data_IF_490865336349
#
_entry.id   IF_490865336349
#
_cell.length_a   1.000
_cell.length_b   1.000
_cell.length_c   1.000
_cell.angle_alpha   90.00
_cell.angle_beta   90.00
_cell.angle_gamma   90.00
#
_symmetry.space_group_name_H-M   'P 1'
#
loop_
_entity.id
_entity.type
_entity.pdbx_description
1 polymer ?
#
# COMPACT_ATOMS: atom_id res chain seq x y z
N UNK A 1 34.50 -26.99 11.44
CA UNK A 1 34.25 -25.68 12.54
C UNK A 1 32.96 -25.28 12.57
N UNK A 2 32.07 -25.69 13.64
CA UNK A 2 30.71 -26.03 13.27
C UNK A 2 30.26 -24.35 13.95
N UNK A 3 29.21 -24.11 12.86
CA UNK A 3 27.94 -23.22 13.88
C UNK A 3 27.02 -23.89 13.54
N UNK A 4 25.98 -24.02 14.56
CA UNK A 4 24.98 -24.69 15.29
C UNK A 4 24.16 -23.79 14.19
N UNK A 5 22.94 -23.65 14.11
CA UNK A 5 21.57 -23.02 13.93
C UNK A 5 20.30 -23.85 14.05
N UNK A 6 19.57 -22.92 15.03
CA UNK A 6 18.61 -23.97 15.73
C UNK A 6 17.62 -24.11 15.14
N UNK A 7 16.53 -24.97 15.44
CA UNK A 7 15.35 -25.75 14.61
C UNK A 7 14.03 -24.76 14.76
N UNK A 8 13.57 -24.08 13.55
CA UNK A 8 12.40 -23.94 13.94
C UNK A 8 11.74 -24.53 12.74
N UNK A 9 10.26 -25.32 13.47
CA UNK A 9 9.09 -26.18 12.98
C UNK A 9 8.46 -25.49 12.15
N UNK A 10 7.99 -25.47 10.99
CA UNK A 10 7.16 -25.09 9.59
C UNK A 10 7.13 -26.20 8.72
N UNK A 11 5.80 -26.47 8.55
CA UNK A 11 5.79 -27.72 6.85
C UNK A 11 6.44 -26.08 5.65
N UNK A 12 7.76 -26.91 5.53
CA UNK A 12 7.76 -26.27 3.76
C UNK A 12 6.89 -26.83 2.74
N UNK A 13 6.53 -25.80 1.97
CA UNK A 13 5.65 -26.13 0.73
C UNK A 13 6.58 -25.26 -0.38
N UNK A 14 7.17 -26.69 -0.75
CA UNK A 14 8.42 -26.17 -2.17
C UNK A 14 7.62 -26.56 -3.09
N UNK A 15 6.98 -24.87 -3.79
CA UNK A 15 6.32 -24.49 -4.96
C UNK A 15 7.51 -25.11 -6.39
N UNK A 16 7.65 -25.72 -7.18
CA UNK A 16 8.77 -25.75 -7.66
C UNK A 16 7.99 -25.81 -9.21
N UNK A 17 8.24 -24.71 -9.98
CA UNK A 17 7.61 -24.17 -11.36
C UNK A 17 8.76 -25.09 -12.48
N UNK A 18 8.23 -25.91 -13.47
CA UNK A 18 9.00 -26.65 -14.46
C UNK A 18 8.61 -26.09 -15.46
N UNK A 19 8.71 -24.69 -16.18
CA UNK A 19 8.18 -23.90 -17.35
C UNK A 19 8.80 -25.47 -18.43
N UNK A 20 8.58 -25.59 -19.44
CA UNK A 20 8.63 -26.49 -20.16
C UNK A 20 8.19 -26.07 -21.58
N UNK A 21 8.80 -25.47 -22.52
CA UNK A 21 8.21 -25.75 -23.71
C UNK A 21 7.93 -26.39 -24.75
N UNK A 22 7.09 -26.51 -25.06
CA UNK A 22 6.46 -27.43 -26.67
C UNK A 22 7.09 -27.23 -28.15
N UNK A 23 7.24 -28.30 -28.38
CA UNK A 23 7.61 -27.80 -29.76
C UNK A 23 7.07 -26.77 -30.82
N UNK A 24 7.75 -26.01 -31.46
CA UNK A 24 7.09 -24.99 -32.24
C UNK A 24 6.23 -25.33 -33.37
N UNK A 25 5.06 -25.19 -33.54
CA UNK A 25 3.95 -25.61 -34.82
C UNK A 25 3.44 -24.10 -34.85
N UNK A 26 3.68 -23.83 -36.02
CA UNK A 26 2.85 -22.64 -36.95
C UNK A 26 2.32 -21.86 -36.23
N UNK A 27 2.35 -20.53 -37.68
CA UNK A 27 1.96 -18.72 -37.09
C UNK A 27 0.33 -18.31 -37.02
N UNK A 28 0.06 -19.61 -35.97
CA UNK A 28 -1.24 -19.12 -35.34
C UNK A 28 -1.43 -20.01 -34.33
N UNK A 29 -1.38 -18.75 -33.46
CA UNK A 29 -1.78 -19.35 -31.45
C UNK A 29 -1.33 -20.02 -30.92
N UNK A 30 0.16 -18.94 -30.05
CA UNK A 30 0.84 -20.10 -29.11
C UNK A 30 0.29 -20.57 -27.87
N UNK A 31 -0.73 -21.30 -27.53
CA UNK A 31 -0.92 -22.22 -26.48
C UNK A 31 -0.05 -22.53 -25.53
N UNK A 32 0.24 -21.62 -24.30
CA UNK A 32 0.96 -22.57 -23.41
C UNK A 32 0.32 -23.67 -22.06
N UNK A 33 0.91 -23.90 -22.09
CA UNK A 33 0.65 -25.62 -21.36
C UNK A 33 1.76 -24.98 -19.90
N UNK A 34 1.24 -25.01 -18.39
CA UNK A 34 1.32 -25.17 -17.46
C UNK A 34 1.26 -26.21 -16.74
N UNK A 35 2.16 -27.11 -16.40
CA UNK A 35 1.60 -28.25 -15.58
C UNK A 35 2.53 -27.64 -13.90
N UNK A 36 1.43 -27.69 -13.05
CA UNK A 36 1.51 -27.17 -11.67
C UNK A 36 1.74 -28.89 -10.82
N UNK A 37 2.97 -29.46 -10.36
CA UNK A 37 2.70 -30.51 -9.59
C UNK A 37 2.82 -29.82 -8.16
N UNK A 38 2.08 -30.10 -7.59
CA UNK A 38 1.88 -30.10 -6.15
C UNK A 38 2.53 -31.48 -5.14
N UNK A 39 4.04 -31.80 -4.67
CA UNK A 39 4.08 -32.62 -3.78
C UNK A 39 3.79 -32.11 -2.20
N UNK A 40 3.33 -32.60 -1.60
CA UNK A 40 2.98 -32.34 0.00
C UNK A 40 4.03 -33.80 0.53
N UNK A 41 4.58 -33.22 1.66
CA UNK A 41 5.44 -34.34 2.68
C UNK A 41 4.92 -34.17 3.84
N UNK A 42 3.98 -35.16 4.59
CA UNK A 42 3.70 -35.29 5.53
C UNK A 42 4.54 -36.07 6.54
N UNK A 43 4.63 -35.33 7.79
CA UNK A 43 5.95 -36.72 8.58
C UNK A 43 5.71 -37.78 9.05
N UNK A 44 4.50 -38.13 8.31
CA UNK A 44 4.18 -39.88 8.52
C UNK A 44 3.61 -40.42 6.89
N UNK A 45 5.33 -40.60 6.32
CA UNK A 45 5.03 -42.06 5.16
C UNK A 45 4.31 -42.34 4.43
N UNK A 46 3.34 -41.52 4.07
CA UNK A 46 1.88 -41.57 3.05
C UNK A 46 2.32 -40.74 1.96
N UNK A 47 2.61 -40.97 0.40
CA UNK A 47 2.35 -40.33 -0.76
C UNK A 47 1.13 -40.45 -1.06
N UNK A 48 0.50 -39.57 -1.29
CA UNK A 48 -1.00 -39.09 -2.19
C UNK A 48 -0.21 -38.57 -3.10
N UNK A 49 -0.57 -39.43 -4.12
CA UNK A 49 -0.98 -38.76 -5.50
C UNK A 49 -1.88 -38.37 -5.89
N UNK A 50 -1.77 -37.32 -5.84
CA UNK A 50 -3.42 -36.17 -5.89
C UNK A 50 -2.80 -35.78 -7.79
N UNK A 51 -3.87 -36.23 -8.58
CA UNK A 51 -4.09 -36.00 -9.77
C UNK A 51 -4.43 -34.56 -10.62
N UNK A 52 -3.17 -34.03 -11.31
CA UNK A 52 -3.32 -32.73 -11.64
C UNK A 52 -3.89 -32.01 -12.70
N UNK A 53 -4.89 -30.96 -11.93
CA UNK A 53 -5.93 -30.17 -12.42
C UNK A 53 -5.33 -29.17 -14.17
N UNK A 54 -5.89 -29.65 -14.58
CA UNK A 54 -5.61 -29.15 -16.20
C UNK A 54 -6.74 -27.99 -16.17
N UNK A 55 -6.08 -27.01 -16.17
CA UNK A 55 -7.16 -25.63 -16.56
C UNK A 55 -6.44 -25.00 -18.00
N UNK A 56 -7.35 -25.38 -18.68
CA UNK A 56 -7.04 -24.14 -20.70
C UNK A 56 -7.17 -22.83 -20.16
N UNK A 57 -6.25 -22.14 -20.65
CA UNK A 57 -6.43 -20.48 -20.55
C UNK A 57 -6.50 -19.84 -22.66
N UNK A 58 -7.37 -19.39 -22.51
CA UNK A 58 -8.02 -18.59 -24.24
C UNK A 58 -7.81 -16.98 -24.21
N UNK A 59 -7.03 -16.52 -23.85
CA UNK A 59 -7.19 -15.25 -23.99
C UNK A 59 -6.17 -14.51 -24.44
N UNK A 60 -6.15 -13.10 -24.95
CA UNK A 60 -5.38 -12.32 -25.56
C UNK A 60 -4.51 -11.06 -24.59
N UNK A 61 -4.37 -11.49 -23.72
CA UNK A 61 -3.66 -10.29 -22.64
C UNK A 61 -2.28 -10.24 -21.90
N UNK A 62 -1.10 -10.62 -21.72
CA UNK A 62 0.12 -10.23 -21.33
C UNK A 62 0.38 -10.95 -19.91
N UNK A 63 -0.62 -10.54 -19.02
CA UNK A 63 -0.60 -11.06 -17.62
C UNK A 63 -1.58 -10.89 -16.94
N UNK A 64 -2.69 -12.08 -16.74
CA UNK A 64 -3.44 -12.11 -15.57
C UNK A 64 -2.44 -12.59 -14.54
N UNK A 65 -2.91 -11.63 -13.67
CA UNK A 65 -2.88 -12.30 -11.86
C UNK A 65 -3.90 -13.15 -11.16
N UNK A 66 -4.00 -14.29 -11.72
CA UNK A 66 -4.51 -15.82 -11.24
C UNK A 66 -5.04 -15.47 -9.90
N UNK A 67 -5.77 -15.13 -9.41
CA UNK A 67 -6.47 -15.25 -7.78
C UNK A 67 -7.04 -16.82 -8.04
N UNK A 68 -6.35 -18.18 -7.67
CA UNK A 68 -6.29 -19.32 -7.47
C UNK A 68 -7.29 -19.25 -5.83
N UNK A 69 -8.64 -19.42 -6.01
CA UNK A 69 -9.42 -19.18 -5.18
C UNK A 69 -9.49 -20.83 -4.58
N UNK A 70 -8.92 -21.57 -3.81
CA UNK A 70 -9.13 -22.76 -3.23
C UNK A 70 -10.21 -22.92 -2.38
N UNK A 71 -11.27 -23.37 -3.13
CA UNK A 71 -12.68 -23.80 -2.70
C UNK A 71 -12.24 -24.93 -1.41
N UNK A 72 -11.92 -24.65 -0.12
CA UNK A 72 -11.52 -25.51 1.31
C UNK A 72 -13.59 -26.44 1.18
N UNK A 73 -12.69 -27.66 0.27
CA UNK A 73 -13.69 -29.01 0.20
C UNK A 73 -13.55 -30.06 1.52
N UNK A 74 -14.58 -30.01 1.79
CA UNK A 74 -15.02 -30.44 3.23
C UNK A 74 -14.60 -31.97 2.84
N UNK A 75 -13.49 -32.15 3.54
CA UNK A 75 -12.91 -33.65 4.05
C UNK A 75 -14.16 -34.37 5.11
N UNK A 76 -14.56 -35.33 4.61
CA UNK A 76 -15.25 -36.06 5.41
C UNK A 76 -14.92 -37.86 5.55
N UNK A 77 -13.93 -37.36 6.86
CA UNK A 77 -13.03 -39.08 7.28
C UNK A 77 -14.19 -39.71 7.56
N UNK A 78 -14.52 -40.52 7.03
CA UNK A 78 -14.88 -41.77 7.57
C UNK A 78 -14.07 -42.70 9.06
N UNK A 79 -14.68 -42.72 9.94
CA UNK A 79 -14.28 -43.24 10.87
C UNK A 79 -14.79 -44.95 11.21
N UNK A 80 -14.67 -46.02 10.77
CA UNK A 80 -14.86 -47.37 11.69
C UNK A 80 -14.74 -47.53 12.49
N UNK A 81 -15.49 -47.39 13.87
CA UNK A 81 -15.42 -48.06 15.14
C UNK A 81 -14.65 -49.85 15.34
N UNK A 82 -14.03 -49.42 15.89
CA UNK A 82 -14.17 -50.78 17.05
C UNK A 82 -14.69 -50.40 18.48
N UNK A 83 -15.80 -50.68 19.14
CA UNK A 83 -16.00 -50.79 20.30
C UNK A 83 -14.54 -50.92 21.27
N UNK A 84 -14.99 -50.38 22.70
CA UNK A 84 -14.28 -50.58 23.87
C UNK A 84 -13.17 -49.69 24.74
N UNK A 85 -13.30 -48.44 25.27
CA UNK A 85 -12.64 -48.15 26.32
C UNK A 85 -13.21 -46.78 26.78
N UNK A 86 -14.05 -47.09 28.30
CA UNK A 86 -13.79 -46.21 28.89
C UNK A 86 -12.89 -45.00 28.96
N UNK A 87 -12.50 -43.73 29.25
CA UNK A 87 -11.30 -43.30 29.73
C UNK A 87 -12.08 -41.63 29.03
N UNK A 88 -12.13 -40.65 30.33
CA UNK A 88 -11.64 -39.44 30.48
C UNK A 88 -10.80 -38.65 29.24
N UNK A 89 -11.22 -38.53 28.01
CA UNK A 89 -10.84 -37.21 27.19
C UNK A 89 -11.16 -35.88 27.03
N UNK A 90 -10.41 -35.25 28.07
CA UNK A 90 -10.16 -33.89 28.84
C UNK A 90 -9.63 -32.74 27.05
N UNK A 91 -11.02 -32.24 26.29
CA UNK A 91 -10.81 -31.84 25.14
C UNK A 91 -10.31 -30.82 25.27
N UNK A 92 -9.15 -30.45 25.16
CA UNK A 92 -8.29 -29.57 24.79
C UNK A 92 -8.28 -28.21 23.43
N UNK A 93 -9.35 -27.89 23.51
CA UNK A 93 -9.61 -26.90 22.27
C UNK A 93 -8.81 -25.93 22.59
N UNK A 94 -7.42 -25.70 21.51
CA UNK A 94 -6.49 -25.03 21.04
C UNK A 94 -7.21 -24.24 20.31
N UNK A 95 -7.67 -22.72 20.69
CA UNK A 95 -8.04 -21.98 19.95
C UNK A 95 -7.17 -21.34 19.23
N UNK A 96 -6.79 -21.23 18.13
CA UNK A 96 -6.40 -21.14 17.16
C UNK A 96 -6.65 -19.32 16.66
N UNK A 97 -5.93 -18.47 17.25
CA UNK A 97 -6.51 -16.96 17.02
C UNK A 97 -5.71 -16.80 15.90
N UNK A 98 -6.43 -16.29 14.87
CA UNK A 98 -6.64 -15.51 13.61
C UNK A 98 -5.85 -14.18 13.76
N UNK A 99 -4.77 -13.86 14.11
CA UNK A 99 -3.94 -12.55 14.05
C UNK A 99 -4.51 -11.83 12.79
N UNK A 100 -5.58 -11.40 12.41
CA UNK A 100 -5.37 -10.42 11.14
C UNK A 100 -4.95 -9.53 11.81
N UNK A 101 -3.52 -9.33 10.73
CA UNK A 101 -2.66 -8.21 10.82
C UNK A 101 -3.72 -7.09 10.13
N UNK A 102 -4.27 -6.20 11.11
CA UNK A 102 -4.87 -4.68 10.55
C UNK A 102 -3.35 -3.86 9.80
N UNK A 103 -3.78 -3.70 8.57
CA UNK A 103 -2.52 -3.06 7.67
C UNK A 103 -2.98 -1.65 8.07
N UNK A 104 -1.97 -0.90 9.00
CA UNK A 104 -2.35 0.09 9.72
C UNK A 104 -2.61 1.05 8.11
N UNK A 105 -3.78 2.03 8.46
CA UNK A 105 -3.98 2.75 7.04
C UNK A 105 -3.32 4.32 7.32
N UNK A 106 -2.77 4.31 5.40
CA UNK A 106 -1.59 5.35 5.92
C UNK A 106 -2.87 6.61 6.15
N UNK A 107 -1.96 7.54 7.28
CA UNK A 107 -2.13 8.84 7.60
C UNK A 107 -0.62 10.05 7.06
N UNK A 108 -1.29 10.96 6.70
CA UNK A 108 -0.59 12.20 6.90
C UNK A 108 -0.71 13.10 7.89
N UNK A 109 0.26 13.45 8.98
CA UNK A 109 0.15 14.71 9.82
C UNK A 109 0.83 15.97 9.80
N UNK A 110 -0.14 16.88 10.53
CA UNK A 110 0.21 18.32 10.53
C UNK A 110 0.71 18.43 11.64
N UNK A 111 1.57 19.41 12.06
CA UNK A 111 2.46 19.35 13.92
C UNK A 111 3.00 20.87 13.78
N UNK A 112 3.38 20.73 14.64
CA UNK A 112 4.52 22.16 14.80
C UNK A 112 3.83 23.32 15.68
N UNK A 113 4.32 24.33 15.08
CA UNK A 113 3.24 25.86 15.01
C UNK A 113 1.85 25.98 14.31
N UNK A 114 1.45 25.02 14.96
CA UNK A 114 0.03 25.02 14.83
C UNK A 114 -1.08 25.30 16.14
N UNK A 115 -2.26 25.17 15.93
CA UNK A 115 -3.11 25.12 17.51
C UNK A 115 -3.82 24.14 17.36
N UNK A 116 -4.31 22.78 16.62
CA UNK A 116 -4.27 21.88 16.47
C UNK A 116 -3.18 20.87 15.34
N UNK A 117 -2.85 19.78 16.08
CA UNK A 117 -2.34 19.07 15.37
C UNK A 117 -3.34 17.58 14.80
N UNK A 118 -3.20 17.75 13.26
CA UNK A 118 -4.03 16.80 12.51
C UNK A 118 -3.47 15.34 12.12
N UNK A 119 -4.01 14.37 12.30
CA UNK A 119 -3.83 13.43 11.37
C UNK A 119 -4.85 12.92 10.90
N UNK A 120 -4.49 13.01 9.43
CA UNK A 120 -5.56 12.86 8.06
C UNK A 120 -5.55 11.76 7.85
N UNK A 121 -6.33 10.56 7.66
CA UNK A 121 -6.73 9.70 6.66
C UNK A 121 -7.57 10.46 5.39
N UNK A 122 -7.56 9.25 4.40
CA UNK A 122 -7.94 9.14 2.86
C UNK A 122 -9.49 10.01 2.87
N UNK A 123 -10.27 9.07 4.24
CA UNK A 123 -11.60 9.69 4.31
C UNK A 123 -11.89 11.16 4.95
N UNK A 124 -10.89 11.69 5.77
CA UNK A 124 -10.96 12.80 5.87
C UNK A 124 -10.87 14.07 4.85
N UNK A 125 -10.07 13.49 4.24
CA UNK A 125 -9.39 14.42 2.83
C UNK A 125 -10.54 14.36 2.42
N UNK A 126 -11.11 13.27 1.65
CA UNK A 126 -12.28 13.05 0.77
C UNK A 126 -13.62 13.87 1.62
N UNK A 127 -13.55 14.33 2.72
CA UNK A 127 -14.60 15.55 3.78
C UNK A 127 -14.19 16.78 3.55
N UNK A 128 -12.74 17.13 3.17
CA UNK A 128 -12.89 18.47 2.24
C UNK A 128 -12.91 19.13 1.03
N UNK A 129 -12.90 20.26 0.76
CA UNK A 129 -13.27 20.70 -0.36
C UNK A 129 -12.17 20.38 -1.33
N UNK A 130 -12.64 19.57 -2.08
CA UNK A 130 -11.67 18.71 -3.26
C UNK A 130 -11.18 19.90 -4.58
N UNK A 131 -10.05 19.68 -4.78
CA UNK A 131 -9.45 20.44 -5.21
C UNK A 131 -8.56 19.49 -6.61
N UNK A 132 -8.31 19.67 -7.72
CA UNK A 132 -7.23 19.16 -8.84
C UNK A 132 -6.29 19.90 -9.67
N UNK A 133 -5.61 19.66 -10.10
CA UNK A 133 -4.40 19.96 -10.60
C UNK A 133 -4.19 19.15 -11.71
N UNK A 134 -3.91 19.64 -12.86
CA UNK A 134 -3.26 18.92 -14.20
C UNK A 134 -2.03 19.28 -14.16
N UNK A 135 -0.77 18.37 -14.19
CA UNK A 135 0.73 18.32 -14.04
C UNK A 135 1.35 17.93 -15.55
N UNK A 136 2.02 18.41 -16.46
CA UNK A 136 3.11 17.82 -17.39
C UNK A 136 4.22 17.24 -17.06
N UNK A 137 4.83 15.87 -16.96
CA UNK A 137 6.38 15.82 -16.73
C UNK A 137 6.64 14.47 -17.65
N UNK A 138 7.57 14.74 -18.73
CA UNK A 138 8.10 14.21 -19.79
C UNK A 138 7.34 13.60 -20.71
N UNK A 139 6.13 14.28 -21.00
CA UNK A 139 5.28 14.46 -22.03
C UNK A 139 4.05 13.42 -21.35
N UNK A 140 4.07 13.30 -20.02
CA UNK A 140 2.53 12.24 -19.46
C UNK A 140 2.09 13.00 -18.91
N UNK A 141 1.05 14.26 -19.43
CA UNK A 141 -0.17 14.53 -18.76
C UNK A 141 -0.71 13.44 -17.51
N UNK A 142 -0.37 14.21 -16.15
CA UNK A 142 -1.22 13.63 -14.98
C UNK A 142 -2.43 14.44 -14.25
N UNK A 143 -3.28 14.31 -14.31
CA UNK A 143 -4.59 14.94 -13.11
C UNK A 143 -4.75 14.34 -11.87
N UNK A 144 -3.78 15.25 -10.77
CA UNK A 144 -3.83 14.52 -9.56
C UNK A 144 -5.35 15.55 -8.72
N UNK A 145 -5.80 14.94 -7.87
CA UNK A 145 -7.15 15.39 -6.89
C UNK A 145 -6.89 15.49 -5.75
N UNK A 146 -7.07 16.23 -4.72
CA UNK A 146 -6.92 16.07 -3.19
C UNK A 146 -7.12 17.26 -3.11
N UNK A 147 -6.76 17.90 -1.79
CA UNK A 147 -6.96 19.28 -0.85
C UNK A 147 -6.17 20.08 -1.19
N UNK A 148 -6.60 21.58 -1.21
CA UNK A 148 -5.44 22.46 -1.41
C UNK A 148 -4.19 22.15 0.32
N UNK A 149 -3.47 22.82 0.27
CA UNK A 149 -2.72 22.45 1.40
C UNK A 149 -2.80 23.40 2.23
N UNK A 150 -3.01 25.16 1.67
CA UNK A 150 -3.66 26.27 2.60
C UNK A 150 -5.11 25.58 3.54
N UNK A 151 -5.92 24.84 3.10
CA UNK A 151 -7.43 24.47 3.15
C UNK A 151 -7.16 23.67 4.96
N UNK A 152 -5.63 22.67 4.62
CA UNK A 152 -5.46 21.42 5.69
C UNK A 152 -4.75 22.75 6.88
N UNK A 153 -3.83 23.91 6.32
CA UNK A 153 -3.24 24.36 7.32
C UNK A 153 -4.29 25.35 7.98
N UNK A 154 -5.04 26.08 7.21
CA UNK A 154 -6.22 26.45 7.87
C UNK A 154 -7.16 25.79 9.04
N UNK A 155 -7.04 24.60 8.64
CA UNK A 155 -8.15 23.57 9.68
C UNK A 155 -7.18 23.46 10.84
N UNK A 156 -5.95 22.85 10.58
CA UNK A 156 -4.82 22.78 11.73
C UNK A 156 -4.68 24.13 12.66
N UNK A 157 -5.13 25.72 11.94
CA UNK A 157 -4.95 27.24 13.01
C UNK A 157 -3.98 27.57 12.69
N UNK A 158 -3.13 27.06 11.54
CA UNK A 158 -1.51 28.09 10.96
C UNK A 158 -2.29 29.35 10.66
N UNK A 159 -1.28 30.19 11.12
CA UNK A 159 -1.66 31.84 10.76
C UNK A 159 -1.52 31.83 9.12
N UNK A 160 -2.58 32.20 8.49
CA UNK A 160 -2.98 32.28 7.35
C UNK A 160 -3.59 34.14 6.79
N UNK A 161 -3.55 34.53 5.62
CA UNK A 161 -4.25 35.73 5.55
C UNK A 161 -3.97 36.30 6.28
N UNK A 162 -4.88 37.41 6.85
CA UNK A 162 -4.62 38.55 7.56
C UNK A 162 -4.01 38.15 9.08
N UNK A 163 -3.67 36.89 9.67
CA UNK A 163 -2.60 36.51 10.72
C UNK A 163 -1.41 36.15 10.54
N UNK A 164 -1.27 35.87 9.06
CA UNK A 164 0.57 35.99 8.51
C UNK A 164 1.11 37.44 8.24
N UNK A 165 1.34 38.00 9.40
CA UNK A 165 2.08 39.28 9.39
C UNK A 165 3.15 39.35 10.41
N UNK A 166 4.02 40.08 10.88
CA UNK A 166 5.08 40.04 11.44
C UNK A 166 5.74 38.95 11.77
N UNK A 167 5.96 38.47 13.12
CA UNK A 167 7.06 37.46 13.29
C UNK A 167 6.30 36.00 12.72
N UNK A 168 4.78 35.70 12.46
CA UNK A 168 4.16 34.81 11.52
C UNK A 168 4.95 34.49 10.00
N UNK A 169 5.69 36.05 9.47
CA UNK A 169 6.19 35.97 8.20
C UNK A 169 8.06 35.32 8.44
N UNK A 170 8.40 34.95 9.44
CA UNK A 170 9.27 34.09 10.02
C UNK A 170 8.94 32.64 10.07
N UNK A 171 7.61 31.97 9.76
CA UNK A 171 7.19 30.89 9.28
C UNK A 171 7.09 29.87 8.35
N UNK A 172 7.78 28.57 8.56
CA UNK A 172 7.87 27.81 7.07
C UNK A 172 7.17 26.40 6.96
N UNK A 173 6.82 25.73 6.64
CA UNK A 173 6.11 24.08 6.85
C UNK A 173 7.44 23.36 5.84
N UNK A 174 7.88 22.38 6.46
CA UNK A 174 8.61 21.18 6.18
C UNK A 174 8.03 20.26 5.38
N UNK A 175 7.69 19.87 4.33
CA UNK A 175 6.73 18.22 3.87
C UNK A 175 8.10 17.11 3.73
N UNK A 176 7.24 16.42 4.90
CA UNK A 176 8.76 14.98 4.88
C UNK A 176 7.85 13.84 4.14
N UNK A 177 8.50 13.18 3.43
CA UNK A 177 8.42 12.19 2.99
C UNK A 177 8.85 10.57 4.11
N UNK A 178 8.26 9.53 3.72
CA UNK A 178 8.20 8.42 4.58
C UNK A 178 9.79 7.79 4.35
N UNK A 179 10.34 8.34 2.79
CA UNK A 179 11.59 7.54 2.66
C UNK A 179 12.65 8.94 3.01
N UNK A 180 12.53 9.89 3.77
CA UNK A 180 13.02 10.56 4.38
C UNK A 180 13.61 11.82 3.57
N UNK A 181 13.09 12.04 2.56
CA UNK A 181 13.34 13.28 1.39
C UNK A 181 12.29 14.23 2.25
N UNK A 182 12.64 15.74 2.35
CA UNK A 182 12.26 17.21 3.12
C UNK A 182 12.32 18.24 2.04
N UNK A 183 10.88 18.69 1.76
CA UNK A 183 11.19 19.92 1.12
C UNK A 183 10.83 20.99 1.87
N UNK A 184 11.43 22.37 1.92
CA UNK A 184 11.07 23.33 2.53
C UNK A 184 9.77 24.21 2.37
N UNK A 185 8.85 25.21 2.30
CA UNK A 185 7.98 26.21 2.16
C UNK A 185 8.06 26.84 2.99
N UNK A 186 7.69 28.32 2.55
CA UNK A 186 7.70 29.73 3.16
C UNK A 186 6.11 29.90 3.52
N UNK A 187 5.77 30.14 4.79
CA UNK A 187 4.00 29.86 5.10
C UNK A 187 3.32 31.26 4.09
N UNK A 188 4.08 32.19 3.63
CA UNK A 188 3.80 32.84 2.81
C UNK A 188 3.37 32.50 1.40
N UNK A 189 4.52 31.44 0.73
CA UNK A 189 3.96 30.73 -0.42
C UNK A 189 2.77 29.99 -0.26
N UNK A 190 2.62 29.20 0.76
CA UNK A 190 1.14 28.71 0.89
C UNK A 190 -0.12 29.47 1.51
N UNK A 191 0.12 30.40 1.05
CA UNK A 191 -0.97 31.60 2.02
C UNK A 191 -1.55 31.77 0.16
N UNK A 192 -2.84 31.90 0.00
CA UNK A 192 -3.77 32.27 -0.99
C UNK A 192 -4.12 33.55 -1.48
N UNK A 193 -3.61 34.30 -0.04
CA UNK A 193 -4.01 35.65 0.19
C UNK A 193 -2.85 36.42 -0.46
N UNK A 194 -1.32 36.05 -0.14
CA UNK A 194 0.23 36.41 -0.17
C UNK A 194 0.63 35.95 -1.68
N UNK A 195 0.09 34.67 -2.12
CA UNK A 195 0.38 34.09 -3.55
C UNK A 195 -0.39 33.22 -3.85
N UNK A 196 -0.37 33.41 -5.11
CA UNK A 196 -1.68 32.72 -6.09
C UNK A 196 -1.03 31.15 -5.94
N UNK A 197 -0.38 30.74 -4.94
CA UNK A 197 0.25 29.41 -5.41
C UNK A 197 -0.23 28.33 -4.71
N UNK A 198 -0.10 27.33 -5.87
CA UNK A 198 -1.14 26.06 -5.90
C UNK A 198 -0.60 25.13 -5.08
N UNK A 199 -0.81 24.76 -4.29
CA UNK A 199 -0.19 23.69 -3.37
C UNK A 199 -1.38 22.62 -3.26
N UNK A 200 -1.06 21.35 -4.00
CA UNK A 200 -2.35 20.24 -3.63
C UNK A 200 -1.67 18.99 -2.85
N UNK A 201 -2.39 18.44 -1.58
CA UNK A 201 -1.92 17.48 -1.33
C UNK A 201 -3.03 16.38 -1.80
N UNK A 202 -2.66 15.64 -2.59
CA UNK A 202 -3.15 14.81 -3.63
C UNK A 202 -3.09 13.55 -2.80
N UNK A 203 -4.61 12.44 -2.81
CA UNK A 203 -4.47 11.25 -2.53
C UNK A 203 -5.20 10.40 -3.65
N UNK A 204 -5.40 11.13 -4.93
CA UNK A 204 -5.62 10.54 -5.88
C UNK A 204 -4.62 10.87 -7.36
N UNK A 205 -4.59 10.00 -8.14
CA UNK A 205 -4.11 10.59 -9.79
C UNK A 205 -4.81 9.69 -10.57
N UNK A 206 -5.62 11.07 -11.82
CA UNK A 206 -6.54 10.28 -13.10
C UNK A 206 -7.85 9.32 -12.75
N UNK A 207 -8.59 9.65 -11.00
CA UNK A 207 -9.25 9.17 -10.64
C UNK A 207 -8.81 7.54 -9.80
N UNK A 208 -7.79 7.37 -9.46
CA UNK A 208 -7.10 6.41 -9.01
C UNK A 208 -6.65 6.90 -8.13
N UNK A 209 -7.16 5.99 -6.52
CA UNK A 209 -5.82 6.68 -5.48
C UNK A 209 -4.51 5.59 -5.55
N UNK A 210 -3.33 7.06 -4.92
CA UNK A 210 -2.09 6.86 -4.95
C UNK A 210 -1.99 5.64 -4.36
N UNK A 211 -1.00 4.73 -4.82
CA UNK A 211 -0.10 3.65 -4.27
C UNK A 211 1.11 3.58 -4.24
N UNK A 212 1.85 2.22 -3.96
CA UNK A 212 3.36 1.99 -4.33
C UNK A 212 4.08 3.07 -4.33
N UNK A 213 5.29 3.47 -4.68
CA UNK A 213 6.34 4.05 -5.20
C UNK A 213 5.84 5.75 -4.79
N UNK A 214 4.64 6.30 -5.50
CA UNK A 214 4.37 6.91 -5.43
C UNK A 214 3.67 7.62 -3.92
N UNK A 215 3.62 6.36 -2.88
CA UNK A 215 2.82 6.47 -1.46
C UNK A 215 1.20 6.71 -1.82
N UNK A 216 1.16 6.75 -0.75
CA UNK A 216 -0.78 7.14 -0.43
C UNK A 216 -1.07 8.83 -0.82
N UNK A 217 0.00 9.76 -0.09
CA UNK A 217 -0.19 10.97 -0.23
C UNK A 217 0.94 11.16 -1.15
N UNK A 218 0.53 12.65 -2.16
CA UNK A 218 1.68 13.27 -2.64
C UNK A 218 1.51 14.73 -2.49
N UNK A 219 2.53 15.42 -1.93
CA UNK A 219 2.77 17.07 -2.31
C UNK A 219 2.86 16.97 -4.05
N UNK A 220 2.09 17.65 -4.73
CA UNK A 220 1.88 18.78 -5.92
C UNK A 220 1.93 19.85 -6.15
N UNK A 221 3.30 20.64 -6.78
CA UNK A 221 3.46 21.99 -6.82
C UNK A 221 3.52 22.26 -8.38
N UNK A 222 2.69 22.48 -9.06
CA UNK A 222 2.43 22.91 -10.47
C UNK A 222 3.53 24.11 -11.27
N UNK A 223 3.66 25.06 -10.54
CA UNK A 223 4.34 25.98 -10.39
C UNK A 223 5.74 26.09 -10.34
N UNK A 224 6.27 24.34 -9.99
CA UNK A 224 7.63 23.94 -9.92
C UNK A 224 8.21 23.52 -11.17
N UNK A 225 8.42 24.09 -12.43
CA UNK A 225 9.15 23.53 -13.57
C UNK A 225 9.89 22.01 -13.87
N UNK A 226 10.60 21.82 -13.29
CA UNK A 226 11.30 20.73 -12.48
C UNK A 226 10.71 19.90 -11.98
N UNK A 227 9.77 20.25 -11.31
CA UNK A 227 8.89 19.22 -10.23
C UNK A 227 9.36 18.81 -8.88
N UNK A 228 10.96 19.22 -8.51
CA UNK A 228 11.65 18.54 -7.23
C UNK A 228 11.28 18.69 -5.78
N UNK A 229 10.34 19.75 -5.91
CA UNK A 229 9.80 20.27 -4.93
C UNK A 229 7.89 19.13 -4.47
N UNK A 230 8.04 18.74 -5.47
CA UNK A 230 6.70 17.76 -5.46
C UNK A 230 6.84 16.12 -4.95
N UNK A 231 6.73 16.85 -3.84
CA UNK A 231 7.04 15.71 -2.34
C UNK A 231 6.15 13.97 -2.46
N UNK A 232 6.61 12.85 -3.21
CA UNK A 232 5.99 11.37 -3.21
C UNK A 232 6.16 10.97 -1.59
N UNK A 233 5.35 10.03 -1.08
CA UNK A 233 4.99 9.13 -0.56
C UNK A 233 5.07 10.22 1.31
N UNK A 234 4.46 11.29 1.08
CA UNK A 234 4.13 12.26 2.13
C UNK A 234 3.65 11.90 3.41
N UNK A 235 4.46 11.97 4.27
CA UNK A 235 3.70 11.40 5.78
C UNK A 235 3.44 12.51 7.11
N UNK A 236 4.88 13.85 6.31
CA UNK A 236 3.87 14.96 7.38
C UNK A 236 4.61 16.32 7.12
N UNK A 237 3.89 17.36 7.57
CA UNK A 237 3.90 18.81 7.53
C UNK A 237 3.94 19.26 8.75
N UNK A 238 5.14 20.29 8.48
CA UNK A 238 5.60 20.38 9.58
C UNK A 238 5.93 22.04 10.12
N UNK A 239 5.22 22.46 10.43
CA UNK A 239 5.15 23.85 11.07
C UNK A 239 5.86 24.33 12.02
N UNK A 240 7.15 25.62 11.40
CA UNK A 240 8.18 25.91 12.68
C UNK A 240 8.60 27.31 12.29
N UNK A 241 8.12 28.24 13.37
CA UNK A 241 8.71 29.41 12.64
C UNK A 241 10.16 29.52 13.36
N UNK A 242 10.54 30.13 12.92
CA UNK A 242 12.39 30.43 12.94
C UNK A 242 12.61 31.11 14.30
N UNK A 243 13.37 30.79 15.66
CA UNK A 243 13.74 31.26 16.59
C UNK A 243 15.13 32.52 16.88
N UNK A 244 14.79 33.26 17.07
CA UNK A 244 15.43 34.29 17.05
C UNK A 244 16.87 33.75 18.27
#
# INVERSE_FOLDING_TARGET
>A
MIARQTRRTGAAISTRFLMRSGPAMGPRLRGWEIDVHLELHDICGVVVHNRGVRTRYSGITPFPEIMVRLKASRFTLAASMPLAFVGTASALVTTVSAQQSVRAEPTVQVTGAVSQSLTLKASDLAAMPRASVRTESNGIVTTYEGVWVAEVLKKAGAPLGNALRGAALSTYVIAVASDGYQVVFSLGELDPDMSGGQFLLADHANGQALFGETGAFRLVVPTDKRGARSVRMLSSLQVVTVRK
#
